data_IF_059968904458
#
_entry.id   IF_059968904458
#
_cell.length_a   1.000
_cell.length_b   1.000
_cell.length_c   1.000
_cell.angle_alpha   90.00
_cell.angle_beta   90.00
_cell.angle_gamma   90.00
#
_symmetry.space_group_name_H-M   'P 1'
#
loop_
_entity.id
_entity.type
_entity.pdbx_description
1 polymer ?
#
# COMPACT_ATOMS: atom_id res chain seq x y z
N UNK A 1 5.20 39.27 -26.35
CA UNK A 1 4.76 39.43 -25.00
C UNK A 1 5.36 38.35 -24.56
N UNK A 2 6.37 38.17 -24.01
CA UNK A 2 8.03 37.20 -24.21
C UNK A 2 7.63 36.54 -22.79
N UNK A 3 7.34 35.65 -22.24
CA UNK A 3 7.32 34.85 -20.51
C UNK A 3 8.79 34.26 -20.70
N UNK A 4 9.67 35.04 -19.88
CA UNK A 4 10.92 34.49 -19.52
C UNK A 4 10.73 33.35 -18.64
N UNK A 5 11.22 32.41 -18.44
CA UNK A 5 11.59 31.33 -17.77
C UNK A 5 12.01 31.10 -16.73
N UNK A 6 12.03 31.17 -15.59
CA UNK A 6 12.36 31.53 -14.40
C UNK A 6 13.39 29.84 -13.98
N UNK A 7 14.48 29.63 -14.68
CA UNK A 7 15.11 27.98 -13.98
C UNK A 7 16.40 29.03 -13.43
N UNK A 8 15.72 29.08 -11.92
CA UNK A 8 17.07 29.20 -11.36
C UNK A 8 16.79 28.47 -9.77
N UNK A 9 17.57 27.42 -9.61
CA UNK A 9 17.63 26.51 -8.63
C UNK A 9 18.06 25.34 -8.48
N UNK A 10 19.40 25.09 -9.64
CA UNK A 10 19.99 23.62 -10.08
C UNK A 10 20.87 24.41 -10.67
N UNK A 11 22.08 25.06 -9.63
CA UNK A 11 23.40 24.70 -9.80
C UNK A 11 24.11 25.43 -8.84
N UNK A 12 24.14 25.15 -7.55
CA UNK A 12 25.50 25.29 -6.21
C UNK A 12 25.48 24.55 -5.09
N UNK A 13 25.60 22.75 -5.64
CA UNK A 13 25.77 22.24 -4.91
C UNK A 13 26.74 21.10 -5.42
N UNK A 14 27.69 21.48 -5.92
CA UNK A 14 29.12 20.57 -6.62
C UNK A 14 30.06 21.09 -5.78
N UNK A 15 29.77 21.34 -4.61
CA UNK A 15 31.37 20.59 -3.55
C UNK A 15 31.82 19.80 -3.29
N UNK A 16 32.42 18.93 -3.47
CA UNK A 16 33.28 17.76 -3.19
C UNK A 16 33.40 17.40 -1.96
N UNK A 17 31.87 17.32 -0.85
CA UNK A 17 32.16 16.59 0.35
C UNK A 17 33.01 15.62 0.74
N UNK A 18 33.94 15.68 1.45
CA UNK A 18 34.49 15.05 1.83
C UNK A 18 34.23 13.64 1.61
N UNK A 19 35.26 12.72 0.68
CA UNK A 19 34.65 11.25 1.23
C UNK A 19 34.71 10.31 2.25
N UNK A 20 33.30 10.56 2.64
CA UNK A 20 32.71 9.38 4.10
C UNK A 20 33.52 8.24 3.06
N UNK A 21 34.51 7.64 4.03
CA UNK A 21 34.98 5.90 3.57
C UNK A 21 33.66 5.15 3.85
N UNK A 22 33.60 4.42 2.75
CA UNK A 22 32.32 3.87 3.14
C UNK A 22 32.71 2.28 3.69
N UNK A 23 31.59 2.51 5.09
CA UNK A 23 32.56 1.81 5.92
C UNK A 23 31.57 0.40 5.68
N UNK A 24 32.15 -0.45 5.04
CA UNK A 24 31.60 -1.71 4.89
C UNK A 24 31.37 -2.89 6.08
N UNK A 25 30.10 -3.06 5.88
CA UNK A 25 29.46 -4.06 6.74
C UNK A 25 29.68 -5.61 6.73
N UNK A 26 29.90 -6.14 7.55
CA UNK A 26 30.41 -7.97 7.26
C UNK A 26 28.97 -8.96 7.70
N UNK A 27 28.09 -9.09 6.51
CA UNK A 27 27.58 -10.29 6.64
C UNK A 27 27.69 -11.84 6.58
N UNK A 28 27.46 -12.54 7.53
CA UNK A 28 28.02 -14.24 7.88
C UNK A 28 26.52 -14.70 8.03
N UNK A 29 26.20 -15.95 7.20
CA UNK A 29 25.14 -16.87 7.07
C UNK A 29 25.91 -18.03 7.06
N UNK A 30 24.97 -19.17 8.11
CA UNK A 30 25.10 -20.57 7.99
C UNK A 30 23.58 -21.16 8.22
N UNK A 31 23.76 -21.61 7.19
CA UNK A 31 21.86 -21.60 6.58
C UNK A 31 22.17 -23.35 5.88
N UNK A 32 21.45 -24.36 6.07
CA UNK A 32 20.92 -25.69 5.34
C UNK A 32 20.56 -25.36 4.86
N UNK A 33 21.16 -25.54 3.06
CA UNK A 33 20.42 -25.68 1.97
C UNK A 33 19.87 -24.78 1.04
N UNK A 34 20.75 -23.57 1.26
CA UNK A 34 20.84 -23.10 -0.14
C UNK A 34 21.49 -23.58 -1.68
N UNK A 35 20.68 -24.63 -1.44
CA UNK A 35 21.44 -25.78 -3.23
C UNK A 35 21.52 -24.98 -4.13
N UNK A 36 23.29 -24.16 -4.17
CA UNK A 36 24.09 -23.33 -4.71
C UNK A 36 23.22 -22.24 -5.45
N UNK A 37 21.86 -21.52 -4.87
CA UNK A 37 21.62 -20.70 -4.99
C UNK A 37 22.12 -19.46 -4.59
N UNK A 38 22.50 -18.00 -5.11
CA UNK A 38 22.82 -16.90 -4.42
C UNK A 38 22.37 -16.37 -3.92
N UNK A 39 22.24 -16.03 -2.70
CA UNK A 39 21.55 -14.92 -1.57
C UNK A 39 21.73 -13.33 -2.08
N UNK A 40 20.45 -12.58 -2.08
CA UNK A 40 20.24 -11.24 -2.07
C UNK A 40 20.69 -10.52 -0.91
N UNK A 41 21.44 -9.64 -0.21
CA UNK A 41 20.90 -8.35 0.28
C UNK A 41 20.27 -7.07 -0.44
N UNK A 42 18.93 -7.13 0.14
CA UNK A 42 18.21 -6.18 -0.86
C UNK A 42 17.89 -4.75 -0.16
N UNK A 43 17.31 -3.53 -0.60
CA UNK A 43 16.77 -2.90 -0.19
C UNK A 43 16.04 -2.32 -1.10
N UNK A 44 14.74 -2.22 -1.42
CA UNK A 44 14.16 -1.93 -2.37
C UNK A 44 13.38 -0.15 -2.33
N UNK A 45 13.87 0.18 -1.27
CA UNK A 45 13.22 1.91 -1.15
C UNK A 45 14.68 2.39 -1.80
N UNK A 46 15.68 2.06 -1.51
CA UNK A 46 17.34 2.29 -1.74
C UNK A 46 17.62 2.31 -3.43
N UNK A 47 16.85 1.24 -3.83
CA UNK A 47 17.39 0.43 -5.00
C UNK A 47 18.46 -0.14 -4.40
N UNK A 48 18.96 -0.96 -3.87
CA UNK A 48 20.05 -1.59 -3.19
C UNK A 48 19.91 -3.01 -3.47
N UNK A 49 20.87 -3.26 -4.09
CA UNK A 49 20.91 -4.89 -4.06
C UNK A 49 22.17 -5.67 -4.60
N UNK A 50 22.75 -6.60 -3.67
CA UNK A 50 24.04 -7.24 -3.49
C UNK A 50 23.66 -8.77 -3.65
N UNK A 51 24.93 -8.93 -3.88
CA UNK A 51 25.11 -10.78 -3.63
C UNK A 51 25.43 -11.18 -2.80
N UNK A 52 24.99 -12.31 -2.12
CA UNK A 52 26.28 -13.03 -1.12
C UNK A 52 26.35 -13.85 -1.38
N UNK A 53 27.58 -14.10 -1.97
CA UNK A 53 28.49 -15.50 -2.78
C UNK A 53 28.30 -17.07 -0.68
N UNK A 54 28.32 -18.04 -1.86
CA UNK A 54 28.83 -18.90 -1.13
C UNK A 54 29.57 -19.14 -0.94
N UNK A 55 30.67 -19.54 0.21
CA UNK A 55 31.87 -19.98 0.69
C UNK A 55 32.53 -21.49 0.43
N UNK A 56 31.06 -22.23 0.56
CA UNK A 56 30.92 -23.86 0.92
C UNK A 56 29.24 -23.79 1.24
N UNK A 57 28.72 -25.92 0.75
CA UNK A 57 27.53 -26.42 0.82
C UNK A 57 26.41 -25.76 1.90
N UNK A 58 26.76 -24.72 2.75
CA UNK A 58 25.79 -24.37 3.33
C UNK A 58 26.00 -22.57 3.79
N UNK A 59 27.59 -22.32 3.49
CA UNK A 59 27.70 -20.88 4.32
C UNK A 59 27.85 -19.80 3.78
N UNK A 60 27.19 -18.66 3.69
CA UNK A 60 27.80 -17.54 2.89
C UNK A 60 28.12 -16.04 3.55
N UNK A 61 29.27 -15.78 2.69
CA UNK A 61 29.87 -14.48 3.94
C UNK A 61 29.41 -13.37 2.57
N UNK A 62 29.71 -12.19 2.80
CA UNK A 62 29.92 -10.73 2.56
C UNK A 62 30.42 -9.94 2.73
N UNK A 63 31.44 -8.54 2.79
CA UNK A 63 31.50 -7.45 3.13
C UNK A 63 31.12 -6.58 1.95
N UNK A 64 29.84 -5.86 2.79
CA UNK A 64 29.11 -5.34 1.69
C UNK A 64 29.16 -3.92 2.07
N UNK A 65 29.49 -2.61 0.94
CA UNK A 65 29.21 -1.48 1.44
C UNK A 65 27.75 -1.00 1.27
N UNK A 66 27.01 -0.64 2.61
CA UNK A 66 25.90 -0.58 2.57
C UNK A 66 25.61 1.40 2.53
N UNK A 67 24.23 1.54 1.70
CA UNK A 67 23.93 3.39 1.18
C UNK A 67 23.74 3.96 2.44
N UNK A 68 23.40 3.11 3.81
CA UNK A 68 23.55 3.69 5.15
C UNK A 68 22.67 2.28 6.50
N UNK A 69 22.71 2.80 7.47
CA UNK A 69 21.91 2.13 8.13
C UNK A 69 20.22 1.99 8.10
N UNK A 70 19.79 1.03 8.86
CA UNK A 70 18.08 0.84 7.96
C UNK A 70 17.74 -0.74 8.24
N UNK A 71 16.91 -1.26 7.76
CA UNK A 71 16.10 -2.50 7.57
C UNK A 71 16.92 -2.86 5.95
N UNK A 72 16.90 -3.83 5.55
CA UNK A 72 16.85 -4.87 4.43
C UNK A 72 16.80 -6.00 4.86
N UNK A 73 16.37 -6.66 3.37
CA UNK A 73 15.98 -8.14 3.73
C UNK A 73 17.06 -9.40 2.89
N UNK A 74 17.53 -10.08 3.48
CA UNK A 74 18.00 -11.36 3.04
C UNK A 74 17.35 -12.65 2.10
N UNK A 75 16.98 -12.91 1.15
CA UNK A 75 15.92 -13.96 0.79
C UNK A 75 16.25 -15.15 1.77
N UNK A 76 15.33 -15.89 2.10
CA UNK A 76 15.17 -16.79 2.92
C UNK A 76 14.82 -16.43 4.60
N UNK A 77 15.21 -15.05 4.63
CA UNK A 77 15.28 -14.63 6.05
C UNK A 77 14.38 -13.80 6.23
N UNK A 78 14.41 -13.00 5.47
CA UNK A 78 13.28 -11.70 5.54
C UNK A 78 14.21 -10.67 5.92
N UNK A 79 13.47 -9.30 6.70
CA UNK A 79 13.91 -8.54 7.42
C UNK A 79 14.77 -8.66 8.64
N UNK A 80 16.33 -7.88 8.26
CA UNK A 80 17.32 -7.49 9.07
C UNK A 80 17.46 -5.81 9.35
N UNK A 81 17.92 -5.65 10.26
CA UNK A 81 18.49 -4.53 11.05
C UNK A 81 20.58 -4.06 10.38
N UNK A 82 20.81 -3.37 9.44
CA UNK A 82 22.21 -3.57 9.85
C UNK A 82 22.69 -1.78 9.56
N UNK A 83 24.15 -1.66 9.82
CA UNK A 83 24.39 -0.64 10.06
C UNK A 83 25.53 -0.72 9.55
N UNK A 84 26.30 0.10 9.08
CA UNK A 84 27.66 0.33 8.17
C UNK A 84 28.58 0.34 9.26
N UNK A 85 29.83 -0.72 8.95
CA UNK A 85 30.78 -0.90 9.83
C UNK A 85 30.94 -1.63 11.04
N UNK A 86 29.66 -2.36 11.02
CA UNK A 86 29.36 -3.64 11.98
C UNK A 86 29.34 -4.79 11.17
N UNK A 87 28.98 -5.87 12.02
CA UNK A 87 29.49 -6.91 11.71
C UNK A 87 28.54 -7.90 12.11
N UNK A 88 27.48 -8.96 11.50
CA UNK A 88 26.24 -9.34 12.06
C UNK A 88 26.24 -10.83 11.20
N UNK A 89 26.63 -11.90 12.02
CA UNK A 89 26.24 -13.21 11.94
C UNK A 89 25.09 -14.16 12.04
N UNK A 90 24.27 -15.09 11.44
CA UNK A 90 23.18 -15.48 11.05
C UNK A 90 23.30 -16.75 10.82
N UNK A 91 22.57 -17.75 12.09
CA UNK A 91 22.29 -18.92 11.87
C UNK A 91 20.93 -19.31 12.11
N UNK A 92 20.70 -20.64 10.90
CA UNK A 92 19.80 -21.65 11.25
C UNK A 92 19.76 -22.39 12.75
N UNK A 93 18.71 -22.49 13.10
CA UNK A 93 18.45 -22.78 14.40
C UNK A 93 17.07 -24.04 13.81
N UNK A 94 16.11 -23.77 13.68
CA UNK A 94 15.10 -25.02 13.25
C UNK A 94 14.47 -24.06 11.89
N UNK A 95 13.24 -24.82 11.36
CA UNK A 95 12.79 -24.70 9.98
C UNK A 95 12.28 -22.61 10.28
N UNK A 96 13.09 -22.08 9.48
CA UNK A 96 12.84 -20.45 9.37
C UNK A 96 12.99 -19.78 10.90
N UNK A 97 13.68 -20.60 11.88
CA UNK A 97 14.49 -19.71 12.81
C UNK A 97 15.52 -19.65 12.91
N UNK A 98 16.24 -18.31 12.89
CA UNK A 98 17.43 -17.67 12.78
C UNK A 98 17.92 -17.24 14.29
N UNK A 99 18.73 -17.16 14.75
CA UNK A 99 19.69 -17.00 16.03
C UNK A 99 20.15 -15.93 15.00
N UNK A 100 20.74 -14.60 15.72
CA UNK A 100 21.79 -13.37 15.59
C UNK A 100 23.27 -13.43 16.65
N UNK A 101 24.12 -13.19 15.92
CA UNK A 101 25.23 -13.05 16.71
C UNK A 101 25.68 -11.58 15.77
N UNK A 102 26.77 -10.91 17.33
CA UNK A 102 27.73 -9.53 16.88
C UNK A 102 26.74 -8.13 17.12
N UNK A 103 27.49 -7.57 16.49
CA UNK A 103 26.80 -5.82 16.72
C UNK A 103 25.13 -6.81 15.88
N UNK A 104 23.77 -5.38 16.16
CA UNK A 104 22.72 -5.58 16.03
C UNK A 104 21.95 -6.60 16.31
N UNK A 105 22.75 -8.09 16.95
CA UNK A 105 22.27 -9.24 17.47
C UNK A 105 21.01 -8.96 17.92
N UNK A 106 20.58 -7.62 18.52
CA UNK A 106 19.36 -7.36 19.83
C UNK A 106 18.29 -7.17 18.85
N UNK A 107 18.54 -6.09 18.16
CA UNK A 107 17.62 -5.88 17.05
C UNK A 107 16.65 -6.52 16.18
N UNK A 108 17.86 -7.50 15.67
CA UNK A 108 17.28 -8.63 14.96
C UNK A 108 16.87 -9.96 15.60
N UNK A 109 16.81 -9.75 16.83
CA UNK A 109 16.03 -10.87 17.88
C UNK A 109 15.12 -9.31 18.14
N UNK A 110 14.94 -8.48 18.00
CA UNK A 110 13.43 -8.02 18.41
C UNK A 110 12.80 -8.02 16.81
N UNK A 111 13.16 -7.55 15.90
CA UNK A 111 12.49 -8.08 14.39
C UNK A 111 11.96 -9.68 14.14
N UNK A 112 12.80 -10.27 14.77
CA UNK A 112 12.00 -11.37 14.53
C UNK A 112 10.97 -11.24 15.55
N UNK A 113 10.89 -10.95 16.72
CA UNK A 113 10.05 -11.43 17.62
C UNK A 113 8.23 -10.33 17.15
N UNK A 114 8.72 -9.21 16.73
CA UNK A 114 8.16 -7.88 15.84
C UNK A 114 7.25 -8.98 14.75
N UNK A 115 7.58 -9.62 13.93
CA UNK A 115 7.04 -10.88 12.95
C UNK A 115 6.73 -11.85 13.65
N UNK A 116 6.81 -12.45 14.68
CA UNK A 116 5.59 -13.65 15.10
C UNK A 116 4.48 -12.51 15.75
N UNK A 117 4.46 -11.34 16.65
CA UNK A 117 3.47 -10.84 16.74
C UNK A 117 2.68 -9.97 16.23
N UNK A 118 3.53 -9.69 14.55
CA UNK A 118 2.43 -9.22 13.29
C UNK A 118 1.60 -10.50 13.43
N UNK A 119 2.05 -11.13 12.55
CA UNK A 119 1.47 -12.92 12.30
C UNK A 119 0.10 -13.54 13.18
N UNK A 120 0.30 -13.11 14.40
CA UNK A 120 -0.57 -13.42 15.27
C UNK A 120 -1.72 -11.98 15.68
N UNK A 121 -1.36 -10.97 15.35
CA UNK A 121 -2.54 -10.10 16.38
C UNK A 121 -2.93 -9.22 14.63
N UNK A 122 -2.30 -9.39 14.24
CA UNK A 122 -2.64 -8.20 12.74
C UNK A 122 -1.98 -9.05 10.98
N UNK A 123 -2.66 -10.33 11.51
CA UNK A 123 -2.46 -11.09 10.01
C UNK A 123 -2.74 -10.71 8.85
N UNK A 124 -1.99 -10.64 7.84
CA UNK A 124 -2.25 -10.38 6.41
C UNK A 124 -3.27 -11.44 5.61
N UNK A 125 -3.73 -11.28 4.77
CA UNK A 125 -5.08 -11.53 3.95
C UNK A 125 -4.04 -12.38 2.80
N UNK A 126 -3.58 -13.70 2.76
CA UNK A 126 -2.88 -14.54 1.90
C UNK A 126 -3.02 -14.40 0.55
N UNK A 127 -4.97 -13.75 0.37
CA UNK A 127 -5.74 -13.36 -1.12
C UNK A 127 -5.22 -12.09 -1.47
N UNK A 128 -5.70 -11.20 -0.42
CA UNK A 128 -5.96 -10.08 -0.59
C UNK A 128 -4.25 -9.18 -0.36
N UNK A 129 -3.55 -8.89 -1.46
CA UNK A 129 -2.33 -8.57 -1.01
C UNK A 129 -2.44 -7.37 -0.07
N UNK A 130 -2.07 -6.75 0.96
CA UNK A 130 -1.75 -6.03 2.28
C UNK A 130 -2.74 -5.46 2.87
N UNK A 131 -4.09 -6.81 2.50
CA UNK A 131 -5.05 -6.10 3.32
C UNK A 131 -5.26 -7.09 4.73
N UNK A 132 -6.13 -6.96 6.09
CA UNK A 132 -5.94 -7.83 7.08
C UNK A 132 -6.78 -9.23 6.92
N UNK A 133 -6.45 -10.30 7.50
CA UNK A 133 -6.57 -11.84 7.23
C UNK A 133 -8.60 -11.34 7.34
N UNK A 134 -9.16 -12.24 6.66
CA UNK A 134 -11.02 -12.24 6.27
C UNK A 134 -11.43 -12.52 7.71
N UNK A 135 -10.67 -13.05 9.07
CA UNK A 135 -11.12 -13.04 10.38
C UNK A 135 -11.49 -11.59 11.04
N UNK A 136 -10.34 -10.53 10.38
CA UNK A 136 -10.10 -9.43 11.22
C UNK A 136 -11.23 -8.72 10.09
N UNK A 137 -11.57 -8.69 8.63
CA UNK A 137 -12.07 -7.57 8.08
C UNK A 137 -13.89 -7.99 8.84
N UNK A 138 -14.23 -9.20 9.54
CA UNK A 138 -15.28 -9.42 9.77
C UNK A 138 -15.95 -8.83 11.29
N UNK A 139 -14.77 -8.32 11.79
CA UNK A 139 -14.97 -7.59 13.03
C UNK A 139 -15.86 -6.33 13.50
N UNK A 140 -16.07 -5.72 13.82
CA UNK A 140 -16.53 -4.60 14.46
C UNK A 140 -15.09 -3.32 14.31
N UNK A 141 -15.48 -2.18 14.07
CA UNK A 141 -14.58 -1.27 13.81
C UNK A 141 -13.99 -0.86 15.08
N UNK A 142 -14.79 -0.75 16.08
CA UNK A 142 -14.02 -0.70 17.46
C UNK A 142 -13.17 -1.88 18.16
N UNK A 143 -13.57 -3.19 17.54
CA UNK A 143 -12.91 -4.38 17.94
C UNK A 143 -11.81 -4.47 17.63
N UNK A 144 -11.77 -4.08 16.15
CA UNK A 144 -10.49 -4.28 15.12
C UNK A 144 -9.56 -3.01 15.72
N UNK A 145 -9.76 -1.50 15.78
CA UNK A 145 -9.07 -0.36 16.85
C UNK A 145 -8.46 -0.91 18.17
N UNK A 146 -9.13 -2.14 18.70
CA UNK A 146 -8.15 -2.55 20.14
C UNK A 146 -7.25 -3.51 20.06
N UNK A 147 -7.45 -4.23 18.12
CA UNK A 147 -6.34 -5.04 17.93
C UNK A 147 -5.04 -4.84 17.53
N UNK A 148 -5.14 -2.90 16.66
CA UNK A 148 -4.56 -2.50 16.15
C UNK A 148 -3.34 -2.05 17.42
N UNK A 149 -4.45 -0.94 18.11
CA UNK A 149 -3.59 -0.83 19.50
C UNK A 149 -2.85 -1.78 20.09
N UNK A 150 -3.54 -3.21 20.98
CA UNK A 150 -2.78 -4.15 21.19
C UNK A 150 -1.65 -4.84 20.72
N UNK A 151 -1.28 -4.25 19.35
CA UNK A 151 -0.15 -5.05 18.51
C UNK A 151 1.05 -3.77 18.67
N UNK A 152 0.58 -2.57 18.21
CA UNK A 152 1.31 -1.17 18.83
C UNK A 152 2.04 -1.29 20.37
N UNK A 153 1.42 -1.54 20.92
CA UNK A 153 1.57 -1.49 22.57
C UNK A 153 2.61 -2.68 22.53
N UNK A 154 2.73 -3.70 22.44
CA UNK A 154 3.44 -4.79 21.90
C UNK A 154 4.50 -4.71 21.34
N UNK A 155 4.68 -3.44 20.06
CA UNK A 155 5.70 -3.39 19.24
C UNK A 155 6.35 -2.66 20.31
N UNK A 156 5.63 -1.47 21.14
CA UNK A 156 6.46 -0.58 21.79
C UNK A 156 7.36 -1.67 23.09
N UNK A 157 6.58 -2.36 23.26
CA UNK A 157 7.41 -3.56 24.97
C UNK A 157 8.46 -3.95 24.26
N UNK A 158 8.62 -4.42 22.96
CA UNK A 158 9.33 -5.41 22.16
C UNK A 158 10.30 -4.13 21.70
N UNK A 159 10.39 -3.11 21.38
CA UNK A 159 11.49 -2.21 20.45
C UNK A 159 12.22 -1.49 21.67
N UNK A 160 11.50 -1.21 23.02
CA UNK A 160 12.05 -0.34 24.27
C UNK A 160 13.25 -1.05 24.91
N UNK A 161 13.39 -2.46 24.57
CA UNK A 161 14.70 -3.28 24.81
C UNK A 161 15.81 -2.85 24.12
N UNK A 162 15.95 -2.50 23.11
CA UNK A 162 16.99 -1.81 22.80
C UNK A 162 17.34 -0.41 22.89
N UNK A 163 18.83 -0.23 22.88
CA UNK A 163 19.40 0.71 22.88
C UNK A 163 19.53 1.59 22.13
N UNK A 164 19.19 1.31 20.66
CA UNK A 164 19.90 1.96 19.72
C UNK A 164 18.38 2.92 19.02
N UNK A 165 18.59 3.92 19.44
CA UNK A 165 17.38 5.11 19.49
C UNK A 165 17.10 4.96 17.86
N UNK A 166 17.60 5.21 16.86
CA UNK A 166 17.37 4.97 15.32
C UNK A 166 16.59 3.65 15.33
N UNK A 167 17.13 3.02 15.45
CA UNK A 167 16.17 0.97 15.41
C UNK A 167 14.83 1.39 15.87
N UNK A 168 14.67 1.80 17.21
CA UNK A 168 13.81 1.67 17.82
C UNK A 168 12.66 2.80 16.91
N UNK A 169 13.15 4.47 16.88
CA UNK A 169 12.41 5.02 15.85
C UNK A 169 11.55 4.30 14.73
N UNK A 170 12.35 3.65 13.41
CA UNK A 170 12.32 2.88 12.11
C UNK A 170 11.42 1.66 12.37
N UNK A 171 11.64 1.47 13.87
CA UNK A 171 10.99 0.19 13.92
C UNK A 171 9.33 0.22 14.44
N UNK A 172 9.20 1.31 15.30
CA UNK A 172 7.82 2.50 15.79
C UNK A 172 7.22 3.07 14.47
N UNK A 173 7.73 3.48 13.49
CA UNK A 173 7.66 4.19 12.56
C UNK A 173 6.77 3.42 11.42
N UNK A 174 8.00 1.78 11.57
CA UNK A 174 7.25 0.47 10.33
C UNK A 174 5.62 0.00 11.16
N UNK A 175 5.90 -0.42 12.25
CA UNK A 175 4.55 -0.80 12.72
C UNK A 175 3.50 0.24 12.84
N UNK A 176 3.71 1.30 12.75
CA UNK A 176 2.52 2.47 12.45
C UNK A 176 2.19 2.68 11.32
N UNK A 177 3.31 2.81 10.41
CA UNK A 177 2.68 2.58 8.76
C UNK A 177 1.82 1.20 8.85
N UNK A 178 2.32 0.10 9.09
CA UNK A 178 1.52 -1.17 8.67
C UNK A 178 0.53 -1.18 9.04
N UNK A 179 0.06 -0.53 10.51
CA UNK A 179 -1.23 -0.31 11.07
C UNK A 179 -1.94 0.38 10.44
N UNK A 180 -1.33 1.64 9.71
CA UNK A 180 -2.76 2.62 8.30
C UNK A 180 -2.88 1.62 7.43
N UNK A 181 -2.02 1.02 6.97
CA UNK A 181 -2.09 -0.11 5.68
C UNK A 181 -3.15 -0.87 5.95
N UNK A 182 -3.07 -1.38 6.83
CA UNK A 182 -4.40 -2.11 7.72
C UNK A 182 -5.54 -1.76 7.66
N UNK A 183 -5.35 -0.67 8.57
CA UNK A 183 -6.88 0.18 8.65
C UNK A 183 -7.76 0.91 7.17
N UNK A 184 -6.44 1.50 5.75
CA UNK A 184 -7.13 1.31 4.89
C UNK A 184 -7.61 0.32 4.18
N UNK A 185 -7.13 -0.67 4.70
CA UNK A 185 -7.84 -1.99 3.82
C UNK A 185 -8.83 -2.91 4.45
N UNK A 186 -8.91 -2.73 6.43
CA UNK A 186 -10.16 -2.53 6.38
C UNK A 186 -11.04 -2.11 6.18
N UNK A 187 -10.86 -0.48 6.04
CA UNK A 187 -12.08 0.45 5.19
C UNK A 187 -12.62 0.09 4.23
N UNK A 188 -11.59 -0.41 3.10
CA UNK A 188 -12.14 -0.77 1.90
C UNK A 188 -12.57 -2.23 1.51
N UNK A 189 -12.49 -3.25 2.46
CA UNK A 189 -12.78 -4.72 2.32
C UNK A 189 -13.36 -5.02 3.38
N UNK A 190 -14.16 -3.90 4.02
CA UNK A 190 -14.89 -4.71 5.50
C UNK A 190 -16.01 -5.55 5.46
N UNK A 191 -15.76 -6.37 6.04
CA UNK A 191 -17.47 -7.61 5.35
C UNK A 191 -17.22 -8.31 4.40
N UNK A 192 -16.04 -8.39 3.97
CA UNK A 192 -15.65 -8.96 2.55
C UNK A 192 -15.75 -10.43 2.46
N UNK A 193 -17.01 -10.87 1.93
CA UNK A 193 -17.32 -12.49 1.79
C UNK A 193 -15.87 -13.29 1.03
N UNK A 194 -15.09 -14.23 1.83
CA UNK A 194 -14.13 -14.85 1.45
C UNK A 194 -14.62 -15.84 0.56
N UNK A 195 -15.34 -16.48 0.42
CA UNK A 195 -15.96 -17.67 -0.61
C UNK A 195 -16.26 -16.94 -2.11
N UNK A 196 -17.25 -15.61 -2.07
CA UNK A 196 -17.52 -15.05 -3.04
C UNK A 196 -16.57 -14.31 -3.73
N UNK A 197 -15.12 -13.88 -2.78
CA UNK A 197 -14.27 -13.35 -2.86
C UNK A 197 -13.33 -14.21 -4.47
N UNK A 198 -13.23 -15.41 -3.84
CA UNK A 198 -12.68 -16.42 -4.47
C UNK A 198 -12.96 -16.82 -5.68
N UNK A 199 -14.13 -17.10 -5.14
CA UNK A 199 -15.35 -17.68 -6.81
C UNK A 199 -14.72 -16.86 -8.22
N UNK A 200 -14.90 -15.43 -7.32
CA UNK A 200 -14.84 -14.01 -8.42
C UNK A 200 -13.40 -14.15 -8.87
N UNK A 201 -12.67 -14.45 -7.91
CA UNK A 201 -10.89 -14.50 -8.65
C UNK A 201 -10.58 -15.41 -9.57
N UNK A 202 -11.38 -17.17 -9.31
CA UNK A 202 -11.22 -17.83 -9.94
C UNK A 202 -11.87 -18.10 -11.85
N UNK A 203 -13.14 -17.19 -11.68
CA UNK A 203 -14.41 -16.64 -12.37
C UNK A 203 -13.11 -15.56 -13.57
N UNK A 204 -12.39 -14.77 -13.02
CA UNK A 204 -11.79 -13.67 -13.26
C UNK A 204 -10.76 -13.97 -14.47
N UNK A 205 -9.91 -15.08 -13.56
CA UNK A 205 -8.82 -15.87 -13.88
C UNK A 205 -8.77 -16.43 -15.01
N UNK A 206 -9.89 -17.33 -15.47
CA UNK A 206 -10.41 -18.45 -16.14
C UNK A 206 -10.13 -18.20 -17.72
N UNK A 207 -9.52 -18.64 -18.41
CA UNK A 207 -9.35 -18.35 -19.47
C UNK A 207 -10.82 -19.02 -20.18
N UNK A 208 -11.35 -19.30 -19.57
CA UNK A 208 -12.61 -19.94 -20.64
C UNK A 208 -13.88 -19.25 -20.14
N UNK A 209 -13.84 -18.42 -18.75
CA UNK A 209 -14.83 -17.20 -18.26
C UNK A 209 -14.70 -16.41 -20.04
N UNK A 210 -13.52 -15.64 -20.33
CA UNK A 210 -13.69 -15.16 -20.78
C UNK A 210 -13.92 -15.23 -22.03
N UNK A 211 -14.42 -16.10 -22.51
CA UNK A 211 -15.00 -16.59 -23.95
C UNK A 211 -16.37 -16.54 -23.76
N UNK A 212 -17.13 -16.41 -22.51
CA UNK A 212 -18.49 -16.07 -21.87
C UNK A 212 -19.03 -14.88 -23.37
N UNK A 213 -19.99 -15.01 -23.54
CA UNK A 213 -21.05 -13.98 -24.60
C UNK A 213 -20.88 -12.49 -23.22
N UNK A 214 -21.20 -12.63 -21.84
CA UNK A 214 -21.98 -11.82 -20.93
C UNK A 214 -20.35 -11.78 -20.11
N UNK A 215 -19.23 -12.25 -20.27
CA UNK A 215 -18.18 -11.73 -19.69
C UNK A 215 -17.97 -10.87 -18.85
N UNK A 216 -17.76 -9.57 -19.74
CA UNK A 216 -17.75 -8.10 -19.01
C UNK A 216 -18.68 -7.76 -17.78
N UNK A 217 -20.52 -8.02 -18.18
CA UNK A 217 -21.13 -7.85 -17.07
C UNK A 217 -20.67 -9.17 -15.59
N UNK A 218 -20.47 -10.01 -16.13
CA UNK A 218 -20.40 -10.94 -15.08
C UNK A 218 -18.92 -11.04 -14.17
N UNK A 219 -18.00 -10.29 -14.79
CA UNK A 219 -16.97 -10.10 -14.24
C UNK A 219 -17.10 -8.53 -13.55
N UNK A 220 -18.18 -7.45 -13.84
CA UNK A 220 -18.45 -6.36 -13.31
C UNK A 220 -19.37 -7.10 -11.67
N UNK A 221 -19.79 -8.02 -12.38
CA UNK A 221 -20.95 -8.39 -10.94
C UNK A 221 -19.93 -9.09 -9.95
N UNK A 222 -18.61 -9.87 -10.42
CA UNK A 222 -18.40 -11.06 -9.64
C UNK A 222 -16.77 -9.71 -8.48
N UNK A 223 -16.35 -8.46 -9.17
CA UNK A 223 -16.00 -7.47 -8.79
C UNK A 223 -17.11 -7.08 -7.37
N UNK A 224 -17.96 -6.97 -7.70
CA UNK A 224 -18.91 -6.43 -6.13
C UNK A 224 -19.45 -7.60 -5.37
N UNK A 225 -20.02 -8.51 -6.07
CA UNK A 225 -20.49 -9.30 -5.27
C UNK A 225 -19.70 -9.98 -3.56
N UNK A 226 -18.61 -9.48 -3.43
CA UNK A 226 -17.97 -10.09 -2.41
C UNK A 226 -18.03 -9.19 -1.11
N UNK A 227 -18.64 -7.83 -1.62
CA UNK A 227 -18.93 -6.56 -1.10
C UNK A 227 -20.63 -5.83 -0.87
N UNK A 228 -21.12 -6.57 -1.22
CA UNK A 228 -22.55 -6.50 -1.69
C UNK A 228 -23.27 -6.10 -0.18
N UNK A 229 -22.92 -6.73 1.16
CA UNK A 229 -23.67 -6.89 1.83
C UNK A 229 -23.06 -6.40 3.31
N UNK A 230 -21.43 -6.01 2.96
CA UNK A 230 -20.44 -5.76 3.76
C UNK A 230 -20.24 -4.09 3.51
N UNK A 231 -20.58 -3.21 4.37
CA UNK A 231 -20.05 -2.08 3.77
C UNK A 231 -19.87 -0.99 5.80
N UNK A 232 -19.13 -0.32 5.90
CA UNK A 232 -18.82 0.77 7.04
C UNK A 232 -20.43 1.58 6.72
N UNK A 233 -20.66 2.15 7.87
CA UNK A 233 -21.33 3.20 7.62
C UNK A 233 -20.39 4.26 7.63
N UNK A 234 -20.77 5.57 7.84
CA UNK A 234 -19.87 7.07 7.70
C UNK A 234 -19.67 7.22 9.25
N UNK A 235 -19.94 6.96 9.99
CA UNK A 235 -19.31 7.27 11.48
C UNK A 235 -18.25 6.33 11.52
N UNK A 236 -18.12 5.50 11.12
CA UNK A 236 -17.63 4.13 11.42
C UNK A 236 -16.30 4.63 10.23
N UNK A 237 -16.53 4.13 9.15
CA UNK A 237 -16.01 5.04 8.01
C UNK A 237 -14.56 6.34 8.59
N UNK A 238 -15.72 7.27 9.27
CA UNK A 238 -14.96 8.19 9.65
C UNK A 238 -13.80 8.20 10.63
N UNK A 239 -14.19 7.22 11.37
CA UNK A 239 -13.49 6.63 12.80
C UNK A 239 -12.29 5.95 12.37
N UNK A 240 -12.28 4.85 11.29
CA UNK A 240 -11.17 3.90 10.57
C UNK A 240 -10.42 5.52 10.11
N UNK A 241 -11.10 6.14 9.18
CA UNK A 241 -9.72 7.36 8.44
C UNK A 241 -9.43 8.47 9.23
N UNK A 242 -10.26 8.49 10.25
CA UNK A 242 -9.33 9.64 11.46
C UNK A 242 -7.88 8.57 11.77
N UNK A 243 -8.13 7.07 12.45
CA UNK A 243 -7.23 6.33 12.87
C UNK A 243 -6.11 6.12 11.61
N UNK A 244 -6.03 5.97 10.60
CA UNK A 244 -5.10 5.89 10.11
C UNK A 244 -4.66 7.45 8.89
N UNK A 245 -5.07 8.16 8.98
CA UNK A 245 -4.48 9.41 8.62
C UNK A 245 -4.23 10.40 9.85
N UNK A 246 -4.96 10.82 10.66
CA UNK A 246 -4.15 11.43 11.69
C UNK A 246 -3.05 11.64 12.27
N UNK A 247 -2.11 12.13 12.46
CA UNK A 247 -0.60 12.50 13.02
C UNK A 247 0.57 11.86 11.68
N UNK A 248 0.06 11.60 10.58
CA UNK A 248 0.50 10.63 9.45
C UNK A 248 1.60 12.20 9.02
N UNK A 249 2.52 11.87 8.70
CA UNK A 249 3.84 12.67 8.23
C UNK A 249 4.34 12.26 6.91
N UNK A 250 3.78 12.99 5.75
CA UNK A 250 4.27 12.42 4.92
C UNK A 250 5.64 12.59 4.28
N UNK A 251 6.56 13.09 4.65
CA UNK A 251 7.67 13.52 4.36
C UNK A 251 8.87 13.18 5.51
N UNK A 252 8.49 12.17 5.80
CA UNK A 252 9.66 11.05 6.94
C UNK A 252 10.45 10.65 5.99
N UNK A 253 11.84 10.78 5.30
CA UNK A 253 12.91 10.24 4.92
C UNK A 253 13.33 8.97 5.12
N UNK A 254 13.68 9.24 6.56
CA UNK A 254 14.20 7.73 7.31
C UNK A 254 13.05 6.53 7.19
N UNK A 255 11.31 6.71 7.21
CA UNK A 255 10.43 5.69 7.16
C UNK A 255 10.45 5.34 5.56
N UNK A 256 10.90 6.28 4.74
CA UNK A 256 10.72 6.60 3.20
C UNK A 256 11.82 5.51 2.54
N UNK A 257 13.04 5.35 3.22
CA UNK A 257 13.89 4.54 2.82
C UNK A 257 14.41 2.78 3.51
N UNK A 258 12.94 2.98 4.28
CA UNK A 258 13.00 1.54 5.59
C UNK A 258 12.15 1.12 5.93
N UNK A 259 10.70 1.58 5.34
CA UNK A 259 9.78 0.57 5.79
C UNK A 259 8.74 1.07 4.33
N UNK A 260 8.81 -0.32 4.03
CA UNK A 260 7.63 -0.65 2.34
C UNK A 260 6.52 -0.47 2.89
N UNK A 261 5.90 0.13 4.14
CA UNK A 261 4.79 -0.35 4.73
C UNK A 261 4.44 1.45 4.35
N UNK A 262 5.77 2.37 4.76
CA UNK A 262 5.47 3.77 4.74
C UNK A 262 5.79 4.33 3.34
N UNK A 263 6.13 3.38 2.70
CA UNK A 263 6.14 3.99 1.20
C UNK A 263 4.73 3.76 0.64
N UNK A 264 4.02 2.58 0.80
CA UNK A 264 2.47 2.01 0.05
C UNK A 264 1.63 3.33 0.71
N UNK A 265 1.74 3.66 1.79
CA UNK A 265 0.75 4.99 3.02
C UNK A 265 1.11 6.20 2.27
N UNK A 266 2.59 7.19 2.14
CA UNK A 266 2.79 7.72 1.48
C UNK A 266 2.25 7.91 0.01
N UNK A 267 2.73 6.64 -0.73
CA UNK A 267 2.17 6.92 -2.13
C UNK A 267 0.35 7.03 -1.89
N UNK A 268 -0.39 6.68 -1.70
CA UNK A 268 -1.70 6.63 -1.45
C UNK A 268 -2.42 8.29 -0.93
N UNK A 269 -1.60 8.72 0.26
CA UNK A 269 -1.68 10.04 0.45
C UNK A 269 -1.16 11.10 -0.44
N UNK A 270 -0.05 11.09 -1.00
CA UNK A 270 0.10 11.74 -2.02
C UNK A 270 -0.31 11.73 -2.91
N UNK A 271 -1.26 10.91 -3.23
CA UNK A 271 -2.16 10.82 -4.35
C UNK A 271 -3.32 12.17 -3.77
N UNK A 272 -3.83 12.10 -2.63
CA UNK A 272 -4.98 12.45 -1.79
C UNK A 272 -4.21 14.37 -2.13
N UNK A 273 -3.41 14.21 -1.77
CA UNK A 273 -2.96 15.97 -1.85
C UNK A 273 -2.50 16.44 -3.26
N UNK A 274 -2.34 15.38 -3.93
CA UNK A 274 -1.80 16.04 -5.70
C UNK A 274 -3.12 17.39 -6.14
N UNK A 275 -3.02 18.68 -6.16
CA UNK A 275 -4.41 19.22 -6.52
C UNK A 275 -5.12 18.51 -7.68
N UNK A 276 -5.84 18.51 -7.66
CA UNK A 276 -6.83 18.11 -8.64
C UNK A 276 -7.34 19.27 -9.66
N UNK A 277 -6.05 19.11 -10.87
CA UNK A 277 -6.73 20.07 -11.74
C UNK A 277 -8.49 19.57 -12.85
N UNK A 278 -8.95 20.69 -11.79
CA UNK A 278 -10.56 21.03 -12.03
C UNK A 278 -10.74 20.44 -13.86
N UNK A 279 -10.34 21.77 -14.36
CA UNK A 279 -10.54 21.70 -15.96
C UNK A 279 -10.07 20.38 -16.70
N UNK A 280 -8.57 19.48 -16.57
CA UNK A 280 -8.09 18.66 -16.80
C UNK A 280 -9.40 17.15 -16.29
N UNK A 281 -9.64 17.14 -15.35
CA UNK A 281 -10.79 15.92 -14.80
C UNK A 281 -11.92 16.29 -15.98
N UNK A 282 -12.77 17.63 -15.75
CA UNK A 282 -13.90 17.69 -16.73
C UNK A 282 -13.73 17.54 -17.65
N UNK A 283 -12.30 17.84 -18.99
CA UNK A 283 -12.17 17.86 -20.05
C UNK A 283 -11.95 16.05 -20.50
N UNK A 284 -11.25 15.44 -19.24
CA UNK A 284 -11.22 13.84 -19.30
C UNK A 284 -12.49 12.87 -19.29
N UNK A 285 -13.61 13.79 -18.22
CA UNK A 285 -14.90 12.86 -17.98
C UNK A 285 -15.55 13.43 -19.85
N UNK A 286 -15.63 13.95 -19.93
CA UNK A 286 -15.97 14.67 -21.21
C UNK A 286 -15.81 13.88 -22.21
N UNK A 287 -14.37 13.77 -22.36
CA UNK A 287 -13.98 13.06 -23.88
C UNK A 287 -14.33 11.55 -23.60
N UNK A 288 -14.23 10.97 -22.23
CA UNK A 288 -15.13 9.44 -22.38
C UNK A 288 -16.11 9.72 -22.43
N UNK A 289 -17.31 10.30 -21.98
CA UNK A 289 -18.75 10.31 -22.07
C UNK A 289 -19.17 10.33 -23.57
N UNK A 290 -18.48 11.32 -24.12
CA UNK A 290 -18.37 11.43 -25.92
C UNK A 290 -18.34 10.01 -26.45
N UNK A 291 -17.24 9.75 -25.69
CA UNK A 291 -16.34 8.01 -26.90
C UNK A 291 -16.91 6.64 -26.52
N UNK A 292 -18.10 6.76 -25.27
CA UNK A 292 -18.56 5.33 -24.81
C UNK A 292 -19.44 4.91 -26.19
N UNK A 293 -20.19 5.69 -26.96
CA UNK A 293 -21.66 5.63 -27.84
C UNK A 293 -20.59 4.44 -28.87
N UNK A 294 -19.14 5.42 -29.20
CA UNK A 294 -18.65 4.91 -30.47
C UNK A 294 -18.25 3.66 -30.34
N UNK A 295 -17.49 3.75 -28.96
CA UNK A 295 -16.70 2.70 -28.59
C UNK A 295 -17.14 1.12 -28.02
N UNK A 296 -18.40 1.19 -27.58
CA UNK A 296 -19.48 -0.13 -27.60
C UNK A 296 -20.55 -0.03 -28.08
N UNK A 297 -20.75 -0.86 -29.24
CA UNK A 297 -22.06 -0.87 -30.39
C UNK A 297 -23.19 -1.67 -29.56
N UNK A 298 -23.16 -2.28 -28.50
CA UNK A 298 -24.72 -2.51 -27.84
C UNK A 298 -25.28 -1.06 -27.17
N UNK A 299 -25.93 -1.14 -27.91
CA UNK A 299 -26.67 0.35 -27.03
C UNK A 299 -26.53 0.37 -25.54
N UNK A 300 -27.55 -0.61 -25.26
CA UNK A 300 -28.02 -0.56 -23.65
C UNK A 300 -26.59 -0.73 -23.02
N UNK A 301 -25.84 -1.53 -23.44
CA UNK A 301 -24.24 -1.73 -22.72
C UNK A 301 -23.78 -0.25 -22.71
N UNK A 302 -24.04 0.69 -23.51
CA UNK A 302 -23.33 1.94 -23.64
C UNK A 302 -23.78 2.98 -22.69
N UNK A 303 -25.22 2.66 -22.93
CA UNK A 303 -25.74 4.03 -22.30
C UNK A 303 -25.86 3.15 -20.60
N UNK A 304 -25.57 2.65 -20.13
CA UNK A 304 -25.20 1.94 -18.85
C UNK A 304 -24.11 2.21 -18.19
N UNK A 305 -22.77 2.36 -19.01
CA UNK A 305 -21.59 2.86 -18.91
C UNK A 305 -21.57 4.46 -18.53
N UNK A 306 -22.42 5.08 -19.71
CA UNK A 306 -22.83 6.44 -20.02
C UNK A 306 -23.11 7.09 -18.17
N UNK A 307 -24.34 6.10 -18.26
CA UNK A 307 -24.45 6.87 -16.53
C UNK A 307 -23.76 6.16 -15.68
N UNK A 308 -22.88 4.97 -15.27
CA UNK A 308 -21.94 5.09 -14.36
C UNK A 308 -20.58 5.86 -14.44
N UNK A 309 -20.39 6.12 -15.93
CA UNK A 309 -18.91 7.43 -15.76
C UNK A 309 -19.75 8.62 -15.29
N UNK A 310 -20.49 8.82 -15.27
CA UNK A 310 -21.60 10.34 -15.07
C UNK A 310 -21.23 10.12 -13.04
N UNK A 311 -21.94 9.45 -12.68
CA UNK A 311 -22.17 8.98 -11.48
C UNK A 311 -20.30 9.25 -10.81
N UNK A 312 -19.65 8.54 -11.35
CA UNK A 312 -17.77 8.05 -11.46
C UNK A 312 -17.26 9.95 -11.08
N UNK A 313 -17.64 10.80 -12.39
CA UNK A 313 -17.46 12.31 -12.13
C UNK A 313 -17.78 12.89 -11.24
N UNK A 314 -19.26 12.57 -10.97
CA UNK A 314 -19.65 13.35 -9.62
C UNK A 314 -18.97 13.44 -8.45
N UNK A 315 -18.24 12.07 -8.02
CA UNK A 315 -18.03 11.21 -7.10
C UNK A 315 -16.41 12.01 -7.34
N UNK A 316 -15.33 11.96 -8.15
CA UNK A 316 -14.62 12.66 -8.28
C UNK A 316 -14.21 13.94 -7.99
N UNK A 317 -15.50 14.65 -8.51
CA UNK A 317 -15.31 15.86 -8.33
C UNK A 317 -15.99 16.86 -7.07
N UNK A 318 -16.75 15.69 -5.93
CA UNK A 318 -17.05 15.96 -4.83
C UNK A 318 -15.60 15.53 -3.98
N UNK A 319 -14.49 14.72 -4.10
CA UNK A 319 -13.17 14.18 -3.53
C UNK A 319 -12.48 15.19 -3.84
N UNK A 320 -12.57 15.81 -4.97
CA UNK A 320 -11.63 17.04 -4.93
C UNK A 320 -11.73 18.30 -4.75
N UNK A 321 -12.54 18.43 -3.94
CA UNK A 321 -12.91 19.93 -3.00
C UNK A 321 -13.81 20.21 -4.09
N UNK A 322 -14.40 20.25 -5.38
CA UNK A 322 -15.10 20.90 -6.47
C UNK A 322 -16.67 21.07 -5.80
N UNK A 323 -17.30 21.98 -6.50
CA UNK A 323 -18.52 22.08 -6.47
C UNK A 323 -19.03 21.08 -7.36
N UNK A 324 -19.08 19.86 -6.68
CA UNK A 324 -20.01 18.84 -7.36
C UNK A 324 -21.32 19.12 -8.25
N UNK A 325 -22.16 19.97 -7.35
CA UNK A 325 -23.16 20.57 -8.31
C UNK A 325 -22.95 21.51 -9.87
N UNK A 326 -22.35 21.91 -9.52
CA UNK A 326 -21.22 22.79 -11.04
C UNK A 326 -21.16 21.05 -12.07
N UNK A 327 -20.09 20.07 -11.26
CA UNK A 327 -20.09 18.67 -12.29
C UNK A 327 -21.45 18.63 -12.61
N UNK A 328 -22.22 18.41 -11.58
CA UNK A 328 -23.99 18.01 -11.93
C UNK A 328 -24.31 18.62 -13.16
N UNK A 329 -24.40 20.18 -13.21
CA UNK A 329 -24.96 21.03 -14.52
C UNK A 329 -24.11 20.32 -15.76
N UNK A 330 -22.83 20.62 -15.39
CA UNK A 330 -21.74 19.79 -16.64
C UNK A 330 -22.49 18.54 -17.31
N UNK A 331 -23.13 17.81 -16.23
CA UNK A 331 -23.39 16.25 -16.73
C UNK A 331 -24.83 16.71 -17.37
N UNK A 332 -25.61 17.78 -16.94
CA UNK A 332 -26.86 17.73 -17.37
C UNK A 332 -26.87 18.38 -19.02
N UNK A 333 -25.83 18.90 -20.09
CA UNK A 333 -25.37 19.33 -20.70
C UNK A 333 -24.82 18.10 -21.58
N UNK A 334 -24.29 17.17 -20.91
CA UNK A 334 -23.92 16.16 -21.83
C UNK A 334 -25.60 15.43 -22.82
N UNK A 335 -25.23 14.84 -24.08
CA UNK A 335 -25.95 14.41 -24.55
C UNK A 335 -26.27 12.89 -23.92
N UNK A 336 -27.56 12.39 -23.63
CA UNK A 336 -27.19 11.57 -22.94
C UNK A 336 -28.96 10.69 -23.03
N UNK A 337 -29.33 8.97 -22.63
CA UNK A 337 -30.27 8.86 -22.75
C UNK A 337 -31.17 9.14 -21.63
N UNK A 338 -32.49 9.13 -20.99
CA UNK A 338 -33.06 9.47 -19.69
C UNK A 338 -32.76 8.64 -18.81
N UNK A 339 -32.40 7.39 -18.82
CA UNK A 339 -32.54 5.97 -18.12
C UNK A 339 -30.84 6.50 -17.82
N UNK A 340 -29.81 6.91 -18.56
CA UNK A 340 -28.36 7.31 -17.78
C UNK A 340 -28.65 8.92 -16.89
N UNK A 341 -29.45 9.85 -17.54
CA UNK A 341 -29.95 10.68 -16.75
C UNK A 341 -30.48 10.75 -15.16
N UNK A 342 -31.19 9.52 -15.21
CA UNK A 342 -32.12 9.28 -13.99
C UNK A 342 -31.08 8.49 -12.84
N UNK A 343 -29.99 7.72 -13.53
CA UNK A 343 -28.83 7.22 -12.89
C UNK A 343 -28.59 8.07 -11.65
N UNK A 344 -27.98 9.16 -12.88
CA UNK A 344 -26.59 10.27 -12.29
C UNK A 344 -27.54 11.37 -11.56
N UNK A 345 -29.07 11.52 -11.54
CA UNK A 345 -30.16 12.45 -11.05
C UNK A 345 -29.94 11.82 -9.77
N UNK A 346 -30.24 10.45 -9.52
CA UNK A 346 -30.40 10.18 -8.24
C UNK A 346 -28.89 9.63 -7.48
N UNK A 347 -28.50 9.33 -7.94
CA UNK A 347 -26.86 9.31 -7.52
C UNK A 347 -26.31 10.81 -7.14
N UNK A 348 -26.63 11.68 -7.69
CA UNK A 348 -26.69 13.77 -7.36
C UNK A 348 -27.21 13.61 -6.09
N UNK A 349 -28.38 13.54 -6.11
CA UNK A 349 -29.54 13.57 -5.16
C UNK A 349 -29.19 13.09 -3.82
N UNK A 350 -28.08 11.47 -3.73
CA UNK A 350 -28.01 11.35 -2.75
C UNK A 350 -26.93 11.80 -2.15
N UNK A 351 -26.12 11.81 -3.15
CA UNK A 351 -24.46 13.15 -2.41
C UNK A 351 -25.07 13.88 -1.82
N UNK A 352 -25.83 14.73 -2.22
CA UNK A 352 -26.22 16.12 -1.67
C UNK A 352 -27.12 16.03 -0.39
N UNK A 353 -27.79 14.57 -0.19
CA UNK A 353 -28.26 14.13 1.05
C UNK A 353 -27.23 13.74 2.14
N UNK A 354 -26.12 13.65 1.77
CA UNK A 354 -24.81 13.06 2.52
C UNK A 354 -24.25 14.52 3.49
N UNK A 355 -24.62 15.60 2.68
CA UNK A 355 -23.35 16.90 2.84
C UNK A 355 -24.55 17.72 3.68
N UNK A 356 -25.93 17.59 3.79
CA UNK A 356 -26.97 18.12 5.15
C UNK A 356 -26.87 16.98 6.42
#
# INVERSE_FOLDING_TARGET
MTIKIIIAGLALSCLPGMGGFAQQTKVSLSLPTAEGKALYLTNEQRNFAVEIPSDSKSNFKAAVDLPGRGFYAIDQIGEIYLEPGNALQVIATARQSYQFKGKQSKENEVLSRLKAVRATLLPQNSIIKNAPSFNLLQQPVQKFAITIQSYKDSVTKLVSASKNIFFREIAMGDADSYCRVMLMNFDRFHEADSTSYIASLDFINNAKSKTDPNFRFKMYRALLLPFMDGFLNEEDRQAVYKLYNDGFRANDHNLLQNSTWYAIISSQMALAEIPIDENNLKESYLRRLAAIPSKFPDSTLADYLTGLQGIEYLDAAQQATTDFESAYEVLKSVSMSAQSRAMIERAFLQMKRRQL
#
